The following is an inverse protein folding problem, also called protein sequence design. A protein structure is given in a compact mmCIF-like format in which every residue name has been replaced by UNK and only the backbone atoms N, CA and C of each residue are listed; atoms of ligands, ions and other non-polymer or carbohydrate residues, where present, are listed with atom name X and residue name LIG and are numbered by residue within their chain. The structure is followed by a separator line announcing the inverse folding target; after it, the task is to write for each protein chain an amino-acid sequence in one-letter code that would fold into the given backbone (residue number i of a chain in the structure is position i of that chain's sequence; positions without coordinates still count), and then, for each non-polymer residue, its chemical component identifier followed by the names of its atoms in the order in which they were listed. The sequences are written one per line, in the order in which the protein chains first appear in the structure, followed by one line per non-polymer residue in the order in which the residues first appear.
data_IF_075168199984
#
_entry.id   IF_075168199984
#
_cell.length_a   1.000
_cell.length_b   1.000
_cell.length_c   1.000
_cell.angle_alpha   90.00
_cell.angle_beta   90.00
_cell.angle_gamma   90.00
#
_symmetry.space_group_name_H-M   'P 1'
#
loop_
_entity.id
_entity.type
_entity.pdbx_description
1 polymer ?
#
# COMPACT_ATOMS: atom_id res chain seq x y z
N UNK A 1 21.59 13.32 -13.30
CA UNK A 1 20.18 13.26 -12.61
C UNK A 1 19.51 12.48 -13.48
N UNK A 2 18.62 11.11 -12.95
CA UNK A 2 18.01 9.95 -14.10
C UNK A 2 17.07 10.46 -13.88
N UNK A 3 15.91 10.54 -14.72
CA UNK A 3 14.46 10.24 -15.10
C UNK A 3 14.00 9.66 -14.35
N UNK A 4 12.73 9.44 -12.79
CA UNK A 4 12.21 8.05 -12.75
C UNK A 4 11.89 7.13 -13.73
N UNK A 5 11.79 5.64 -13.82
CA UNK A 5 11.06 4.87 -14.55
C UNK A 5 9.58 5.33 -14.30
N UNK A 6 8.55 4.34 -15.35
CA UNK A 6 7.23 4.63 -14.68
C UNK A 6 6.83 3.72 -13.57
N UNK A 7 7.69 2.47 -13.48
CA UNK A 7 7.77 1.29 -12.18
C UNK A 7 8.19 2.16 -11.22
N UNK A 8 9.43 3.22 -11.01
CA UNK A 8 9.76 4.12 -9.69
C UNK A 8 8.99 4.87 -9.37
N UNK A 9 7.80 5.75 -10.36
CA UNK A 9 7.03 6.36 -10.10
C UNK A 9 5.62 5.65 -9.63
N UNK A 10 5.71 4.86 -9.79
CA UNK A 10 4.06 4.05 -9.48
C UNK A 10 4.34 3.38 -8.24
N UNK A 11 5.63 2.79 -8.04
CA UNK A 11 5.77 1.98 -6.60
C UNK A 11 5.47 3.92 -5.42
N UNK A 12 6.02 4.84 -5.75
CA UNK A 12 6.27 5.76 -5.09
C UNK A 12 4.78 6.33 -4.54
N UNK A 13 3.80 6.53 -5.63
CA UNK A 13 2.68 6.97 -5.98
C UNK A 13 1.77 5.54 -4.94
N UNK A 14 1.93 4.20 -4.78
CA UNK A 14 1.45 3.45 -4.41
C UNK A 14 1.52 3.28 -3.18
N UNK A 15 3.09 4.22 -2.53
CA UNK A 15 3.63 4.16 -0.97
C UNK A 15 2.70 5.50 -0.38
N UNK A 16 2.39 6.78 -1.04
CA UNK A 16 1.91 7.58 -0.93
C UNK A 16 0.71 7.60 -0.66
N UNK A 17 0.00 6.42 -1.24
CA UNK A 17 -1.66 6.13 -1.04
C UNK A 17 -1.60 5.51 0.02
N UNK A 18 -1.00 4.35 0.43
CA UNK A 18 -0.94 3.76 1.85
C UNK A 18 -0.96 4.48 2.69
N UNK A 19 0.31 5.13 2.90
CA UNK A 19 0.69 6.06 3.96
C UNK A 19 -0.35 7.11 4.33
N UNK A 20 -1.15 7.80 3.37
CA UNK A 20 -1.88 8.62 3.89
C UNK A 20 -3.23 8.54 4.17
N UNK A 21 -3.91 9.13 5.12
CA UNK A 21 -4.88 8.53 6.21
C UNK A 21 -6.22 9.43 5.28
N UNK A 22 -7.02 8.95 4.75
CA UNK A 22 -8.83 9.37 4.75
C UNK A 22 -8.45 10.98 5.48
N UNK A 23 -8.68 11.73 4.13
CA UNK A 23 -9.19 13.70 4.91
C UNK A 23 -7.70 13.82 5.28
N UNK A 24 -6.58 13.14 5.15
CA UNK A 24 -5.38 14.32 5.31
C UNK A 24 -5.08 15.73 4.74
N UNK A 25 -5.69 15.29 3.17
CA UNK A 25 -5.40 16.05 2.08
C UNK A 25 -6.47 17.09 1.97
N UNK A 26 -6.22 18.17 2.24
CA UNK A 26 -7.24 19.54 2.03
C UNK A 26 -8.24 19.71 1.24
N UNK A 27 -8.04 19.12 -0.11
CA UNK A 27 -9.36 19.43 -1.46
C UNK A 27 -9.30 17.98 -1.92
N UNK A 28 -8.92 16.81 -1.16
CA UNK A 28 -8.71 15.47 -1.41
C UNK A 28 -9.07 14.64 -0.57
N UNK A 29 -10.02 14.71 0.25
CA UNK A 29 -9.87 14.21 1.40
C UNK A 29 -10.59 12.46 1.25
N UNK A 30 -10.81 11.51 -0.22
CA UNK A 30 -10.85 10.37 -0.60
C UNK A 30 -9.78 9.82 -0.68
N UNK A 31 -8.74 10.64 -0.95
CA UNK A 31 -7.23 10.09 -1.39
C UNK A 31 -6.64 9.52 -0.15
N UNK A 32 -6.26 8.48 0.05
CA UNK A 32 -5.58 7.54 0.90
C UNK A 32 -6.08 6.21 1.38
N UNK A 33 -5.56 5.43 2.40
CA UNK A 33 -6.18 4.49 2.90
C UNK A 33 -6.93 4.40 4.10
N UNK A 34 -7.40 3.00 4.73
CA UNK A 34 -7.69 3.28 5.96
C UNK A 34 -7.30 2.11 6.74
N UNK A 35 -5.78 2.45 6.28
CA UNK A 35 -4.65 1.48 7.08
C UNK A 35 -4.00 1.65 8.28
N UNK A 36 -3.92 2.71 8.38
CA UNK A 36 -3.96 3.39 9.68
C UNK A 36 -4.81 3.21 11.00
N UNK A 37 -6.27 3.07 10.45
CA UNK A 37 -7.01 2.81 11.61
C UNK A 37 -7.15 1.58 11.96
N UNK A 38 -6.53 0.56 10.72
CA UNK A 38 -6.38 -1.11 11.42
C UNK A 38 -5.41 -1.06 12.35
N UNK A 39 -4.26 -0.44 12.16
CA UNK A 39 -3.38 -0.50 12.84
C UNK A 39 -3.49 -0.56 13.83
N UNK A 40 -4.66 0.14 14.95
CA UNK A 40 -5.88 -0.04 15.99
C UNK A 40 -6.14 -1.65 16.22
N UNK A 41 -6.64 -1.94 15.81
CA UNK A 41 -7.14 -3.09 15.53
C UNK A 41 -6.03 -4.26 16.05
N UNK A 42 -6.68 -5.04 17.08
CA UNK A 42 -5.73 -6.48 17.45
C UNK A 42 -5.17 -7.34 16.25
N UNK A 43 -3.70 -7.59 16.36
CA UNK A 43 -3.12 -8.08 15.60
C UNK A 43 -3.12 -9.69 15.46
N UNK A 44 -3.94 -10.31 14.54
CA UNK A 44 -4.43 -11.40 13.93
C UNK A 44 -4.90 -11.32 12.89
N UNK A 45 -5.02 -12.68 12.65
CA UNK A 45 -5.17 -12.93 10.94
C UNK A 45 -6.45 -12.42 10.29
N UNK A 46 -7.73 -12.27 11.00
CA UNK A 46 -8.38 -11.30 10.51
C UNK A 46 -8.02 -10.12 10.55
N UNK A 47 -7.20 -9.31 11.13
CA UNK A 47 -6.75 -7.84 10.87
C UNK A 47 -5.55 -8.15 9.07
N UNK A 48 -5.33 -8.71 9.43
CA UNK A 48 -4.12 -9.05 8.16
C UNK A 48 -5.00 -8.93 6.85
N UNK A 49 -6.28 -9.50 6.82
CA UNK A 49 -6.72 -10.08 5.56
C UNK A 49 -7.88 -8.30 5.10
N UNK A 50 -7.77 -8.18 6.66
CA UNK A 50 -8.51 -6.68 6.09
C UNK A 50 -7.63 -5.85 5.90
N UNK A 51 -6.18 -5.53 6.22
CA UNK A 51 -5.26 -5.13 5.83
C UNK A 51 -4.84 -4.99 4.37
N UNK A 52 -5.17 -6.56 3.84
CA UNK A 52 -4.84 -6.75 2.62
C UNK A 52 -5.65 -6.33 1.97
N UNK A 53 -6.67 -6.59 2.02
CA UNK A 53 -7.90 -5.86 0.73
C UNK A 53 -8.02 -4.69 0.76
N UNK A 54 -7.99 -3.82 2.24
CA UNK A 54 -7.63 -2.24 2.10
C UNK A 54 -6.43 -1.53 1.36
N UNK A 55 -5.22 -2.76 0.84
CA UNK A 55 -3.82 -2.35 0.23
C UNK A 55 -5.22 -2.25 -1.25
N UNK A 56 -5.40 -3.42 -1.51
CA UNK A 56 -6.10 -3.99 -3.09
C UNK A 56 -7.17 -2.72 -3.51
N UNK A 57 -8.03 -2.66 -2.44
CA UNK A 57 -9.04 -1.58 -3.30
C UNK A 57 -8.45 0.23 -3.04
N UNK A 58 -7.25 0.37 -2.24
CA UNK A 58 -6.94 2.18 -2.16
C UNK A 58 -5.59 2.07 -3.52
N UNK A 59 -4.97 1.13 -3.96
CA UNK A 59 -4.28 0.97 -5.29
C UNK A 59 -4.82 1.02 -6.41
N UNK A 60 -6.37 0.53 -6.53
CA UNK A 60 -7.04 0.46 -7.36
C UNK A 60 -7.76 1.65 -7.81
N UNK A 61 -8.14 1.85 -6.74
CA UNK A 61 -9.03 3.48 -6.62
C UNK A 61 -8.09 4.01 -6.70
N UNK A 62 -6.66 4.79 -6.69
CA UNK A 62 -5.73 5.90 -7.07
C UNK A 62 -4.65 6.08 -7.70
N UNK A 63 -4.71 4.41 -8.19
CA UNK A 63 -3.38 4.24 -9.18
C UNK A 63 -3.93 3.47 -10.08
N UNK A 64 -4.40 3.78 -10.93
CA UNK A 64 -5.28 2.83 -12.38
C UNK A 64 -3.52 2.36 -13.28
N UNK A 65 -2.79 2.82 -13.12
CA UNK A 65 -1.40 2.39 -13.68
C UNK A 65 -0.83 0.91 -13.70
N UNK A 66 -1.23 0.89 -11.51
CA UNK A 66 -0.94 -0.34 -11.47
C UNK A 66 -1.86 -1.11 -11.43
N UNK A 67 -1.17 -2.57 -12.14
CA UNK A 67 -2.12 -3.80 -12.42
C UNK A 67 -1.84 -4.59 -10.79
N UNK A 68 -2.29 -5.14 -9.81
CA UNK A 68 -2.15 -5.61 -8.56
C UNK A 68 -2.23 -7.15 -9.16
N UNK A 69 -0.82 -7.55 -8.78
CA UNK A 69 -0.78 -9.31 -9.04
C UNK A 69 -0.84 -10.00 -7.75
N UNK A 70 -0.19 -9.44 -6.53
CA UNK A 70 -0.20 -9.75 -5.49
C UNK A 70 -0.45 -8.75 -4.09
N UNK A 71 -0.61 -9.03 -3.24
CA UNK A 71 -0.50 -8.41 -1.75
C UNK A 71 -0.24 -9.32 -1.10
N UNK A 72 1.16 -9.45 0.00
CA UNK A 72 1.19 -10.27 1.39
C UNK A 72 1.44 -8.90 2.52
N UNK A 73 0.95 -9.57 3.44
CA UNK A 73 0.61 -8.62 4.73
C UNK A 73 1.52 -10.02 5.62
N UNK A 74 2.86 -9.13 6.39
CA UNK A 74 3.08 -10.17 7.23
C UNK A 74 2.98 -9.50 8.72
N UNK A 75 2.83 -9.88 9.26
CA UNK A 75 2.41 -9.70 10.96
C UNK A 75 3.73 -9.67 11.72
N UNK A 76 4.25 -8.96 12.26
CA UNK A 76 5.84 -9.25 12.89
C UNK A 76 5.28 -8.74 14.86
N UNK A 77 4.26 -9.63 14.75
CA UNK A 77 4.37 -9.82 16.55
C UNK A 77 5.26 -8.78 17.28
N UNK A 78 6.52 -9.47 17.13
CA UNK A 78 7.78 -9.20 18.01
C UNK A 78 8.32 -7.87 17.73
N UNK A 79 7.81 -6.94 16.93
CA UNK A 79 8.39 -5.53 16.54
C UNK A 79 7.04 -4.89 16.38
N UNK A 80 6.14 -5.26 16.82
CA UNK A 80 4.60 -4.67 16.81
C UNK A 80 4.25 -3.86 15.30
N UNK A 81 4.32 -4.77 14.26
CA UNK A 81 4.43 -3.59 12.72
C UNK A 81 3.85 -4.73 11.94
N UNK A 82 3.84 -4.48 10.87
CA UNK A 82 3.48 -4.93 9.51
C UNK A 82 3.71 -4.81 8.52
N UNK A 83 4.22 -5.65 7.52
CA UNK A 83 5.41 -5.50 6.35
C UNK A 83 4.57 -6.25 5.23
N UNK A 84 4.07 -5.05 4.29
CA UNK A 84 3.46 -4.98 3.09
C UNK A 84 3.75 -5.00 2.18
N UNK A 85 3.68 -6.20 1.43
CA UNK A 85 4.16 -6.64 -0.17
C UNK A 85 3.61 -6.39 -1.17
N UNK A 86 3.93 -5.50 -2.17
CA UNK A 86 2.84 -5.38 -3.33
C UNK A 86 3.48 -5.63 -4.66
N UNK A 87 2.84 -7.10 -5.14
CA UNK A 87 3.36 -7.02 -6.34
C UNK A 87 2.56 -6.59 -7.77
N UNK A 88 2.85 -5.33 -8.71
CA UNK A 88 1.91 -5.19 -9.44
C UNK A 88 2.86 -4.95 -11.14
N UNK A 89 1.60 -4.75 -11.96
CA UNK A 89 2.70 -4.76 -13.22
C UNK A 89 2.03 -3.44 -13.75
N UNK A 90 3.34 -2.85 -14.46
CA UNK A 90 3.06 -1.23 -15.04
C UNK A 90 2.55 -1.27 -16.39
N UNK A 91 2.29 -0.86 -17.07
CA UNK A 91 2.12 -1.11 -18.82
C UNK A 91 2.52 -0.64 -19.31
N UNK A 92 3.46 -0.06 -19.17
CA UNK A 92 4.99 0.52 -19.59
C UNK A 92 6.27 -0.34 -19.69
N UNK A 93 6.02 -1.02 -17.69
CA UNK A 93 7.05 -2.10 -18.04
C UNK A 93 6.91 -3.52 -18.93
N UNK A 94 8.10 -4.32 -18.78
CA UNK A 94 7.92 -5.64 -19.38
C UNK A 94 7.85 -6.74 -18.30
N UNK A 95 8.28 -6.31 -16.92
CA UNK A 95 8.23 -7.11 -16.23
C UNK A 95 7.35 -6.66 -14.74
N UNK A 96 7.20 -7.63 -13.57
CA UNK A 96 6.66 -7.07 -12.71
C UNK A 96 7.31 -6.50 -11.51
N UNK A 97 6.93 -5.76 -10.57
CA UNK A 97 7.35 -4.62 -10.06
C UNK A 97 7.21 -4.76 -8.73
N UNK A 98 7.91 -5.10 -7.49
CA UNK A 98 7.39 -5.30 -6.38
C UNK A 98 8.14 -4.40 -5.52
N UNK A 99 6.95 -3.96 -4.60
CA UNK A 99 7.58 -2.78 -3.28
C UNK A 99 6.95 -3.65 -2.35
N UNK A 100 8.10 -2.66 -0.94
CA UNK A 100 8.19 -3.67 0.13
C UNK A 100 8.07 -1.89 1.13
N UNK A 101 6.62 -1.92 2.33
CA UNK A 101 6.78 -0.77 3.45
C UNK A 101 6.73 -1.41 4.28
N UNK A 102 6.82 -0.65 5.54
CA UNK A 102 6.22 -1.31 6.83
C UNK A 102 5.66 -0.44 7.80
N UNK A 103 4.59 -0.57 8.39
CA UNK A 103 3.65 0.09 9.17
C UNK A 103 3.81 -0.17 10.88
N UNK A 104 4.61 0.36 11.50
CA UNK A 104 4.55 0.37 13.03
C UNK A 104 3.52 0.37 13.85
N UNK A 105 2.82 -0.50 14.66
CA UNK A 105 1.94 -0.25 15.25
C UNK A 105 1.85 0.88 16.35
N UNK A 106 0.67 2.03 16.68
CA UNK A 106 1.31 2.84 17.71
C UNK A 106 1.46 2.12 19.03
#
# INVERSE_FOLDING_TARGET
MGKKTGGDAVKGAIVSILKTNFNERLFQPEFGSNITALLFEQMNPITVERIKSEVLEAVARHEPRAQVIGVEVEAQEEKNRYVVSVVFNVSSESQPQKLETVFTRP
#
